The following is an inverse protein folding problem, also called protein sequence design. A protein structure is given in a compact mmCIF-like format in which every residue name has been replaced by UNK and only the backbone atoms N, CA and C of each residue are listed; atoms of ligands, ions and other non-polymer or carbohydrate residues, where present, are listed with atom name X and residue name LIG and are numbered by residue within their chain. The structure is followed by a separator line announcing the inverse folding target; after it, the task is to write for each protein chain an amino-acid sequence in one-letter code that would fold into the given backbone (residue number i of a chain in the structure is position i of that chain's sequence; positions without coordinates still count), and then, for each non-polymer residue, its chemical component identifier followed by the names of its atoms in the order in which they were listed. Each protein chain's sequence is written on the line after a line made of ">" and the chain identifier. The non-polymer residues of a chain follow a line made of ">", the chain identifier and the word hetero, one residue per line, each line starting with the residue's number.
data_IF_851042514399
#
_entry.id   IF_851042514399
#
_cell.length_a   1.000
_cell.length_b   1.000
_cell.length_c   1.000
_cell.angle_alpha   90.00
_cell.angle_beta   90.00
_cell.angle_gamma   90.00
#
_symmetry.space_group_name_H-M   'P 1'
#
loop_
_entity.id
_entity.type
_entity.pdbx_description
1 polymer ?
#
# COMPACT_ATOMS: atom_id res chain seq x y z
N UNK A 1 -5.79 -2.89 13.85
CA UNK A 1 -5.41 -3.70 14.98
C UNK A 1 -4.18 -3.93 14.98
N UNK A 2 -3.15 -3.52 15.38
CA UNK A 2 -2.05 -4.34 15.51
C UNK A 2 -1.72 -5.58 16.47
N UNK A 3 -1.24 -6.55 16.07
CA UNK A 3 -0.97 -7.64 16.99
C UNK A 3 0.20 -7.11 17.69
N UNK A 4 0.04 -7.82 18.99
CA UNK A 4 1.25 -7.61 19.77
C UNK A 4 2.62 -8.74 19.48
N UNK A 5 3.76 -8.22 20.09
CA UNK A 5 4.97 -9.04 19.67
C UNK A 5 4.67 -10.32 19.94
N UNK A 6 4.21 -11.18 21.00
CA UNK A 6 3.92 -12.49 21.55
C UNK A 6 3.27 -12.85 20.65
N UNK A 7 1.98 -12.23 19.97
CA UNK A 7 1.23 -12.86 18.96
C UNK A 7 1.89 -12.98 17.57
N UNK A 8 2.77 -12.26 17.08
CA UNK A 8 3.35 -12.15 15.86
C UNK A 8 4.60 -13.40 15.82
N UNK A 9 5.19 -13.11 17.02
CA UNK A 9 6.51 -14.78 17.74
C UNK A 9 5.51 -16.05 17.27
N UNK A 10 4.43 -16.58 17.87
CA UNK A 10 3.94 -17.02 17.67
C UNK A 10 2.94 -17.45 16.62
N UNK A 11 3.01 -16.65 15.73
CA UNK A 11 2.42 -17.04 14.44
C UNK A 11 3.99 -17.52 13.91
N UNK A 12 4.91 -16.72 14.16
CA UNK A 12 6.12 -17.21 13.33
C UNK A 12 7.02 -18.31 13.71
N UNK A 13 6.25 -19.00 14.48
CA UNK A 13 6.82 -20.52 15.19
C UNK A 13 5.64 -20.95 14.70
N UNK A 14 4.36 -21.21 14.56
CA UNK A 14 3.66 -22.37 14.09
C UNK A 14 3.86 -21.75 12.74
N UNK A 15 3.83 -20.93 11.73
CA UNK A 15 3.68 -21.19 10.75
C UNK A 15 5.54 -21.80 10.03
N UNK A 16 6.51 -21.75 10.99
CA UNK A 16 7.69 -22.18 10.67
C UNK A 16 8.00 -24.04 10.92
N UNK A 17 6.73 -24.30 11.98
CA UNK A 17 6.19 -25.82 12.10
C UNK A 17 5.71 -25.86 10.86
N UNK A 18 4.79 -25.68 10.00
CA UNK A 18 4.39 -26.69 8.71
C UNK A 18 5.36 -27.20 7.78
N UNK A 19 4.83 -28.12 7.00
CA UNK A 19 5.77 -28.80 6.04
C UNK A 19 6.26 -27.28 4.86
N UNK A 20 7.34 -27.38 4.57
CA UNK A 20 7.56 -26.57 3.34
C UNK A 20 6.70 -26.21 2.45
N UNK A 21 6.13 -27.16 1.62
CA UNK A 21 5.02 -26.98 0.41
C UNK A 21 4.18 -26.23 1.28
N UNK A 22 3.09 -26.55 2.60
CA UNK A 22 2.10 -25.65 3.05
C UNK A 22 3.05 -23.99 3.37
N UNK A 23 3.78 -24.13 3.96
CA UNK A 23 4.59 -22.16 4.05
C UNK A 23 4.30 -21.79 2.58
N UNK A 24 5.11 -22.49 1.71
CA UNK A 24 4.94 -22.28 0.05
C UNK A 24 4.13 -21.50 -0.01
N UNK A 25 2.36 -22.77 -0.39
CA UNK A 25 1.37 -21.96 -0.66
C UNK A 25 0.76 -20.71 0.51
N UNK A 26 1.31 -20.96 1.44
CA UNK A 26 0.90 -19.94 2.36
C UNK A 26 1.50 -18.63 2.00
N UNK A 27 2.56 -18.82 2.01
CA UNK A 27 3.30 -17.39 1.46
C UNK A 27 2.26 -16.52 0.03
N UNK A 28 2.20 -18.02 -1.23
CA UNK A 28 2.04 -17.24 -2.56
C UNK A 28 0.15 -16.86 -1.84
N UNK A 29 -0.68 -17.75 -1.23
CA UNK A 29 -1.98 -17.10 -0.87
C UNK A 29 -2.08 -15.59 -0.62
N UNK A 30 -1.19 -15.95 0.56
CA UNK A 30 -0.98 -14.66 1.87
C UNK A 30 -0.66 -13.17 0.73
N UNK A 31 0.75 -13.51 -0.26
CA UNK A 31 0.97 -12.64 -1.18
C UNK A 31 -0.53 -11.91 -1.95
N UNK A 32 -0.68 -13.38 -2.52
CA UNK A 32 -2.41 -12.93 -3.80
C UNK A 32 -3.33 -12.08 -2.96
N UNK A 33 -3.65 -12.35 -2.12
CA UNK A 33 -4.87 -11.67 -0.70
C UNK A 33 -4.45 -10.50 -0.89
N UNK A 34 -3.10 -10.38 -0.53
CA UNK A 34 -2.71 -8.81 0.26
C UNK A 34 -2.13 -8.22 -1.50
N UNK A 35 -1.58 -8.50 -2.05
CA UNK A 35 -1.71 -7.54 -3.79
C UNK A 35 -3.06 -7.49 -3.76
N UNK A 36 -3.62 -8.17 -3.91
CA UNK A 36 -5.42 -7.63 -4.29
C UNK A 36 -6.11 -6.38 -3.39
N UNK A 37 -5.58 -6.07 -1.78
CA UNK A 37 -6.45 -5.58 -1.47
C UNK A 37 -4.86 -4.11 -1.35
N UNK A 38 -3.96 -3.54 -2.00
CA UNK A 38 -3.10 -3.17 -1.98
C UNK A 38 -3.40 -2.51 -3.52
N UNK A 39 -3.74 -3.29 -4.76
CA UNK A 39 -4.50 -2.91 -5.94
C UNK A 39 -5.64 -2.22 -5.44
N UNK A 40 -6.71 -2.40 -4.89
CA UNK A 40 -7.76 -1.54 -4.43
C UNK A 40 -6.93 -0.28 -3.98
N UNK A 41 -6.45 -0.54 -2.90
CA UNK A 41 -5.81 1.24 -2.18
C UNK A 41 -5.36 1.76 -3.00
N UNK A 42 -4.45 1.59 -3.80
CA UNK A 42 -3.80 2.23 -4.89
C UNK A 42 -4.67 2.92 -5.92
N UNK A 43 -5.51 1.85 -6.64
CA UNK A 43 -6.36 2.84 -7.62
C UNK A 43 -7.44 3.72 -6.89
N UNK A 44 -7.70 3.50 -5.64
CA UNK A 44 -8.79 4.79 -4.62
C UNK A 44 -7.43 5.54 -4.82
N UNK A 45 -6.52 6.08 -4.14
CA UNK A 45 -5.45 6.85 -4.05
C UNK A 45 -5.05 7.69 -4.91
N UNK A 46 -4.92 7.09 -6.28
CA UNK A 46 -4.80 7.68 -7.67
C UNK A 46 -6.21 8.25 -8.27
N UNK A 47 -7.23 7.80 -7.84
CA UNK A 47 -8.60 8.52 -8.33
C UNK A 47 -8.84 10.21 -7.28
N UNK A 48 -8.34 9.35 -6.04
CA UNK A 48 -8.35 11.02 -4.86
C UNK A 48 -7.72 11.90 -5.40
N UNK A 49 -5.99 11.58 -5.78
CA UNK A 49 -5.28 12.76 -6.18
C UNK A 49 -5.86 13.39 -7.59
N UNK A 50 -6.35 12.65 -8.31
CA UNK A 50 -6.56 12.83 -9.97
C UNK A 50 -8.45 14.27 -9.31
N UNK A 51 -9.28 13.54 -8.32
CA UNK A 51 -9.94 14.66 -7.96
C UNK A 51 -9.52 15.57 -7.90
N UNK A 52 -8.48 15.89 -6.34
CA UNK A 52 -7.89 17.02 -6.00
C UNK A 52 -6.99 17.76 -7.21
N UNK A 53 -6.80 17.27 -8.22
CA UNK A 53 -5.95 17.90 -8.82
C UNK A 53 -6.91 18.74 -9.67
N UNK A 54 -7.71 18.08 -10.36
CA UNK A 54 -9.44 18.74 -11.13
C UNK A 54 -9.70 19.73 -10.04
N UNK A 55 -10.30 19.53 -8.92
CA UNK A 55 -10.69 20.19 -8.14
C UNK A 55 -9.68 21.86 -7.73
N UNK A 56 -8.76 21.48 -7.51
CA UNK A 56 -7.76 22.78 -7.28
C UNK A 56 -6.84 23.18 -8.51
N UNK A 57 -6.97 22.80 -9.80
CA UNK A 57 -6.19 23.39 -10.66
C UNK A 57 -4.72 23.20 -11.07
N UNK A 58 -4.17 22.47 -10.04
CA UNK A 58 -2.58 22.56 -9.60
C UNK A 58 -2.43 21.07 -9.45
N UNK A 59 -1.26 20.26 -9.28
CA UNK A 59 -0.60 18.91 -8.95
C UNK A 59 0.26 19.84 -7.14
N UNK A 60 0.27 18.35 -6.39
CA UNK A 60 0.17 18.67 -5.19
C UNK A 60 1.98 18.95 -4.63
N UNK A 61 2.60 18.63 -6.35
CA UNK A 61 4.03 18.70 -6.01
C UNK A 61 4.32 20.36 -6.10
N UNK A 62 3.86 21.47 -7.12
CA UNK A 62 3.18 22.16 -6.98
C UNK A 62 2.99 23.24 -6.00
N UNK A 63 1.26 22.67 -5.41
CA UNK A 63 0.88 23.01 -4.56
C UNK A 63 2.23 23.11 -2.87
N UNK A 64 2.92 21.74 -2.93
CA UNK A 64 3.73 21.96 -1.60
C UNK A 64 5.24 22.88 -2.06
N UNK A 65 5.52 23.18 -3.14
CA UNK A 65 6.39 24.62 -3.59
C UNK A 65 5.87 25.87 -3.17
N UNK A 66 4.46 26.03 -3.95
CA UNK A 66 4.10 27.32 -3.43
C UNK A 66 3.19 27.73 -2.25
N UNK A 67 3.31 26.87 -1.18
CA UNK A 67 1.87 26.66 -0.22
C UNK A 67 0.47 27.12 -0.80
N UNK A 68 -0.23 26.75 0.24
CA UNK A 68 -1.55 27.37 0.24
C UNK A 68 -1.22 28.57 0.37
N UNK A 69 -2.40 29.72 -0.17
CA UNK A 69 -2.53 31.09 -0.22
C UNK A 69 -2.54 31.78 0.64
N UNK A 70 -2.33 33.29 0.99
CA UNK A 70 -2.39 33.57 2.37
C UNK A 70 -3.83 33.96 2.85
N UNK A 71 -4.79 33.57 2.19
CA UNK A 71 -6.05 33.77 2.19
C UNK A 71 -7.23 32.04 2.43
N UNK A 72 -5.96 31.17 2.23
CA UNK A 72 -6.56 30.00 2.20
C UNK A 72 -8.13 29.87 3.87
N UNK A 73 -8.75 29.41 3.16
CA UNK A 73 -9.87 29.64 4.74
C UNK A 73 -9.72 27.47 4.74
N UNK A 74 -10.42 27.45 6.03
CA UNK A 74 -10.15 25.93 6.71
C UNK A 74 -10.40 25.25 5.57
N UNK A 75 -11.52 24.95 4.61
CA UNK A 75 -11.44 24.05 3.46
C UNK A 75 -10.21 23.53 2.77
N UNK A 76 -9.31 24.79 2.47
CA UNK A 76 -8.55 24.39 1.44
C UNK A 76 -7.14 23.68 2.66
N UNK A 77 -7.13 24.09 3.80
CA UNK A 77 -6.09 23.71 4.74
C UNK A 77 -6.37 21.70 5.03
N UNK A 78 -8.01 21.37 5.06
CA UNK A 78 -8.03 20.31 5.52
C UNK A 78 -8.03 19.40 3.88
N UNK A 79 -8.16 20.18 2.97
CA UNK A 79 -7.95 19.65 1.17
C UNK A 79 -6.40 19.10 1.27
N UNK A 80 -5.52 19.89 1.66
CA UNK A 80 -3.96 19.61 1.75
C UNK A 80 -3.81 18.91 2.84
N UNK A 81 -4.39 18.81 3.35
CA UNK A 81 -3.80 17.84 4.62
C UNK A 81 -4.35 16.33 4.24
N UNK A 82 -5.86 16.20 3.56
CA UNK A 82 -6.25 15.11 3.02
C UNK A 82 -5.54 14.61 1.37
N UNK A 83 -5.55 15.85 0.76
CA UNK A 83 -4.27 15.47 -0.44
C UNK A 83 -2.70 14.44 -0.68
N UNK A 84 -2.46 15.28 0.80
CA UNK A 84 -1.12 14.89 1.25
C UNK A 84 -0.92 13.81 1.54
N UNK A 85 -2.14 13.11 2.80
CA UNK A 85 -2.40 11.54 3.06
C UNK A 85 -2.78 10.97 1.86
N UNK A 86 -3.03 11.01 0.79
CA UNK A 86 -3.31 10.10 -0.26
C UNK A 86 -2.33 10.14 -0.97
N UNK A 87 -1.25 10.93 -1.41
CA UNK A 87 0.06 10.35 -1.55
C UNK A 87 1.00 9.73 -0.74
N UNK A 88 0.99 10.28 0.30
CA UNK A 88 1.80 9.00 1.32
C UNK A 88 0.77 7.51 0.74
N UNK A 89 -0.56 7.55 1.11
CA UNK A 89 -0.88 5.97 0.74
C UNK A 89 -0.30 5.67 -0.73
N UNK A 90 -0.59 6.51 -1.84
CA UNK A 90 -0.04 5.99 -3.11
C UNK A 90 1.32 5.04 -3.31
N UNK A 91 2.73 6.12 -2.54
CA UNK A 91 3.59 5.90 -2.13
C UNK A 91 3.51 4.22 -1.39
N UNK A 92 3.36 4.35 0.07
CA UNK A 92 3.28 3.54 0.46
C UNK A 92 2.96 1.87 0.24
N UNK A 93 1.46 2.48 -0.66
CA UNK A 93 1.23 0.93 -1.30
C UNK A 93 2.07 0.88 -2.64
N UNK A 94 2.45 1.32 -3.24
CA UNK A 94 3.51 0.80 -4.93
C UNK A 94 4.79 0.34 -4.04
N UNK A 95 5.07 0.39 -2.89
CA UNK A 95 6.50 -0.09 -1.75
C UNK A 95 5.49 -1.63 -1.53
N UNK A 96 4.68 -1.71 -0.67
CA UNK A 96 3.79 -3.13 -0.70
C UNK A 96 3.84 -3.99 -1.91
N UNK A 97 3.28 -3.48 -2.85
CA UNK A 97 2.85 -3.82 -4.03
C UNK A 97 4.60 -4.34 -4.46
N UNK A 98 5.40 -3.69 -4.71
CA UNK A 98 6.58 -3.95 -5.10
C UNK A 98 7.41 -5.43 -4.89
N UNK A 99 7.46 -5.80 -3.35
CA UNK A 99 7.49 -6.76 -2.37
C UNK A 99 6.93 -7.99 -3.03
N UNK A 100 5.42 -7.52 -2.74
CA UNK A 100 4.48 -8.37 -3.09
C UNK A 100 4.61 -9.42 -4.22
N UNK A 101 5.07 -8.54 -5.43
CA UNK A 101 5.69 -9.17 -6.70
C UNK A 101 6.56 -9.82 -7.18
N UNK A 102 7.28 -9.45 -6.07
CA UNK A 102 9.07 -10.42 -5.82
C UNK A 102 8.29 -11.59 -5.34
N UNK A 103 8.10 -11.69 -4.50
CA UNK A 103 7.32 -12.81 -3.67
C UNK A 103 6.04 -13.81 -4.40
N UNK A 104 5.57 -12.87 -5.16
CA UNK A 104 4.78 -14.03 -6.33
C UNK A 104 5.71 -14.27 -7.59
N UNK A 105 6.42 -13.80 -8.26
CA UNK A 105 7.48 -14.00 -9.07
C UNK A 105 8.31 -15.27 -8.61
N UNK A 106 8.61 -15.03 -7.33
CA UNK A 106 9.70 -16.34 -6.39
C UNK A 106 9.09 -17.56 -6.49
N UNK A 107 7.52 -17.52 -6.43
CA UNK A 107 7.04 -18.37 -6.21
C UNK A 107 6.18 -19.31 -7.41
N UNK A 108 5.72 -18.58 -8.39
CA UNK A 108 5.86 -19.19 -9.63
C UNK A 108 6.66 -20.00 -10.46
N UNK A 109 7.75 -19.49 -10.40
CA UNK A 109 9.25 -20.20 -10.60
C UNK A 109 9.24 -21.59 -10.12
N UNK A 110 9.35 -21.75 -9.12
CA UNK A 110 9.40 -22.98 -8.12
C UNK A 110 8.59 -24.32 -8.80
N UNK A 111 7.35 -23.93 -9.09
CA UNK A 111 6.07 -24.92 -9.62
C UNK A 111 6.68 -25.42 -10.99
N UNK A 112 7.20 -24.90 -11.94
CA UNK A 112 7.57 -24.93 -12.85
C UNK A 112 8.91 -26.00 -13.39
N UNK A 113 9.31 -26.47 -11.71
CA UNK A 113 10.86 -27.26 -12.01
C UNK A 113 10.61 -28.56 -11.00
N UNK A 114 9.29 -28.92 -11.10
CA UNK A 114 8.64 -30.51 -10.40
C UNK A 114 8.32 -30.67 -11.82
#
# INVERSE_FOLDING_TARGET
>A
MVLSADAITTIETSVSALPFEEREKLTRYGALVLAREMEGRLELAKRKLVEFERKYGMNLERLNQVGLPENAGREEHEAWVEWSSWQSTQEETLEVLNHLRAILEATDVGHLSQ
#
